data_IF_485345968121
#
_entry.id   IF_485345968121
#
_cell.length_a   1.000
_cell.length_b   1.000
_cell.length_c   1.000
_cell.angle_alpha   90.00
_cell.angle_beta   90.00
_cell.angle_gamma   90.00
#
_symmetry.space_group_name_H-M   'P 1'
#
loop_
_entity.id
_entity.type
_entity.pdbx_description
1 polymer ?
#
# COMPACT_ATOMS: atom_id res chain seq x y z
N UNK A 1 -0.91 -20.06 -5.03
CA UNK A 1 0.32 -18.82 -5.96
C UNK A 1 -0.59 -17.54 -6.78
N UNK A 2 -0.65 -16.78 -6.25
CA UNK A 2 -1.30 -15.18 -6.72
C UNK A 2 -0.14 -14.91 -7.81
N UNK A 3 -0.08 -15.38 -8.97
CA UNK A 3 1.27 -14.51 -9.81
C UNK A 3 1.37 -13.27 -9.64
N UNK A 4 2.46 -12.91 -10.90
CA UNK A 4 2.48 -11.52 -10.79
C UNK A 4 1.54 -10.87 -11.63
N UNK A 5 0.52 -10.80 -10.86
CA UNK A 5 -0.72 -9.77 -11.22
C UNK A 5 -0.16 -7.78 -11.45
N UNK A 6 0.05 -7.55 -12.60
CA UNK A 6 -0.08 -6.74 -12.93
C UNK A 6 -1.37 -5.53 -13.22
N UNK A 7 -1.16 -4.72 -12.40
CA UNK A 7 -2.39 -3.50 -11.80
C UNK A 7 -2.82 -3.45 -13.10
N UNK A 8 -2.68 -2.86 -14.63
CA UNK A 8 -3.40 -2.99 -15.68
C UNK A 8 -4.01 -3.63 -16.20
N UNK A 9 -3.28 -5.42 -16.02
CA UNK A 9 -4.71 -6.12 -15.81
C UNK A 9 -6.11 -6.21 -14.91
N UNK A 10 -5.54 -5.81 -13.89
CA UNK A 10 -6.33 -5.33 -12.91
C UNK A 10 -7.63 -4.33 -12.94
N UNK A 11 -7.10 -3.72 -13.56
CA UNK A 11 -7.77 -2.14 -14.49
C UNK A 11 -7.74 -0.95 -12.78
N UNK A 12 -6.70 -1.59 -11.77
CA UNK A 12 -6.55 -0.70 -10.70
C UNK A 12 -6.40 0.67 -11.03
N UNK A 13 -7.34 1.45 -10.22
CA UNK A 13 -6.79 2.74 -10.19
C UNK A 13 -6.22 3.30 -8.89
N UNK A 14 -5.51 4.12 -8.79
CA UNK A 14 -4.41 4.35 -7.75
C UNK A 14 -5.08 5.76 -7.17
N UNK A 15 -5.42 6.12 -6.19
CA UNK A 15 -5.16 7.74 -5.80
C UNK A 15 -4.24 7.42 -4.74
N UNK A 16 -3.16 8.21 -5.09
CA UNK A 16 -1.93 8.59 -3.95
C UNK A 16 -2.48 9.46 -3.13
N UNK A 17 -3.14 10.53 -3.31
CA UNK A 17 -3.61 11.60 -2.47
C UNK A 17 -4.93 11.06 -1.37
N UNK A 18 -5.63 10.18 -2.17
CA UNK A 18 -6.73 9.58 -1.02
C UNK A 18 -5.95 8.29 -0.58
N UNK A 19 -4.60 8.29 -0.66
CA UNK A 19 -4.09 6.80 -0.41
C UNK A 19 -5.05 5.25 -0.52
N UNK A 20 -5.94 5.51 -1.83
CA UNK A 20 -6.61 4.39 -2.04
C UNK A 20 -6.61 3.80 -3.39
N UNK A 21 -6.49 2.11 -3.54
CA UNK A 21 -6.35 1.63 -4.89
C UNK A 21 -7.79 0.75 -4.20
N UNK A 22 -8.72 1.45 -5.73
CA UNK A 22 -9.79 0.66 -6.23
C UNK A 22 -9.41 -0.58 -7.62
N UNK A 23 -10.09 -1.16 -7.37
CA UNK A 23 -9.81 -2.50 -8.89
C UNK A 23 -11.48 -3.14 -9.16
N UNK A 24 -11.44 -3.35 -10.17
CA UNK A 24 -12.13 -3.97 -10.60
C UNK A 24 -12.44 -5.65 -10.34
N UNK A 25 -13.95 -5.96 -9.47
CA UNK A 25 -14.12 -7.66 -9.13
C UNK A 25 -15.58 -8.12 -10.34
N UNK A 26 -15.55 -9.33 -10.59
CA UNK A 26 -16.30 -10.10 -10.72
C UNK A 26 -17.87 -9.11 -9.72
N UNK A 27 -18.01 -8.97 -8.69
CA UNK A 27 -19.13 -8.52 -8.37
C UNK A 27 -19.35 -6.48 -8.13
N UNK A 28 -18.32 -6.01 -8.93
CA UNK A 28 -18.26 -4.55 -9.25
C UNK A 28 -17.06 -4.02 -8.15
N UNK A 29 -16.47 -2.91 -8.13
CA UNK A 29 -15.47 -2.14 -7.60
C UNK A 29 -14.93 -2.28 -6.10
N UNK A 30 -13.76 -3.20 -6.36
CA UNK A 30 -13.22 -3.54 -4.59
C UNK A 30 -12.61 -2.19 -4.48
N UNK A 31 -12.33 -1.86 -3.62
CA UNK A 31 -11.54 -0.79 -2.52
C UNK A 31 -10.96 -0.99 -1.44
N UNK A 32 -9.51 -0.48 -1.48
CA UNK A 32 -8.53 -0.63 -0.40
C UNK A 32 -8.50 0.91 0.07
N UNK A 33 -8.65 1.20 1.26
CA UNK A 33 -8.08 2.44 1.74
C UNK A 33 -6.70 2.30 2.43
N UNK A 34 -5.80 2.67 2.12
CA UNK A 34 -4.49 3.04 2.99
C UNK A 34 -5.06 3.42 4.46
N UNK A 35 -4.46 3.65 5.44
CA UNK A 35 -4.29 4.34 6.80
C UNK A 35 -3.23 4.81 7.13
N UNK A 36 -3.73 6.66 7.24
CA UNK A 36 -2.39 7.73 7.06
C UNK A 36 -1.41 7.57 7.99
N UNK A 37 -2.15 7.23 9.71
CA UNK A 37 -1.72 6.92 10.66
C UNK A 37 -0.52 5.87 10.51
N UNK A 38 -1.02 4.65 10.66
CA UNK A 38 -0.68 3.19 10.57
C UNK A 38 0.44 3.69 9.41
N UNK A 39 0.53 4.23 8.20
CA UNK A 39 2.05 4.65 7.44
C UNK A 39 3.15 5.16 7.80
N UNK A 40 2.54 5.93 8.17
CA UNK A 40 3.32 7.32 9.33
C UNK A 40 4.17 6.59 10.36
N UNK A 41 3.36 5.42 11.14
CA UNK A 41 4.03 4.68 12.14
C UNK A 41 4.92 3.79 11.60
N UNK A 42 4.88 3.21 10.71
CA UNK A 42 5.42 2.18 10.13
C UNK A 42 6.69 3.36 9.09
N UNK A 43 6.52 3.74 8.93
CA UNK A 43 7.80 4.73 7.97
C UNK A 43 8.17 5.22 9.35
N UNK A 44 8.11 5.49 10.48
CA UNK A 44 9.06 5.94 11.59
C UNK A 44 9.20 4.92 12.64
N UNK A 45 8.96 3.82 12.61
CA UNK A 45 9.55 2.58 13.31
C UNK A 45 10.80 2.18 12.38
N UNK A 46 10.25 1.98 11.28
CA UNK A 46 11.79 1.64 10.02
C UNK A 46 12.67 2.73 9.99
N UNK A 47 12.53 3.97 9.92
CA UNK A 47 13.50 4.92 10.34
C UNK A 47 14.28 4.77 11.96
N UNK A 48 13.58 4.43 12.69
CA UNK A 48 13.66 4.23 14.36
C UNK A 48 14.68 2.79 14.30
N UNK A 49 14.48 1.69 13.79
CA UNK A 49 15.26 0.44 13.40
C UNK A 49 16.44 0.87 12.24
N UNK A 50 16.57 1.57 11.35
CA UNK A 50 17.21 1.67 10.53
C UNK A 50 18.81 3.06 11.32
N UNK A 51 18.36 3.82 12.25
CA UNK A 51 19.07 4.50 12.44
C UNK A 51 19.71 3.42 13.88
N UNK A 52 18.96 2.90 14.68
CA UNK A 52 19.70 1.69 15.71
C UNK A 52 20.80 1.01 15.16
N UNK A 53 20.19 0.18 14.00
CA UNK A 53 21.18 -0.24 13.01
C UNK A 53 22.30 0.56 12.54
N UNK A 54 22.35 1.56 12.23
CA UNK A 54 23.74 2.41 12.11
C UNK A 54 24.59 2.82 13.46
N UNK A 55 24.23 2.44 14.30
CA UNK A 55 25.05 2.86 16.03
C UNK A 55 25.58 1.60 15.98
N UNK A 56 25.46 0.29 15.15
CA UNK A 56 26.33 -0.63 15.82
C UNK A 56 26.83 -1.29 14.35
#
# INVERSE_FOLDING_TARGET
MIGRLNLRMLKVITSIYHQTIKFLTARGTGQVKGNQYESRTTYMDDIHDYAEAQLL
#
